data_IF_094696443303
#
_entry.id   IF_094696443303
#
_cell.length_a   1.000
_cell.length_b   1.000
_cell.length_c   1.000
_cell.angle_alpha   90.00
_cell.angle_beta   90.00
_cell.angle_gamma   90.00
#
_symmetry.space_group_name_H-M   'P 1'
#
loop_
_entity.id
_entity.type
_entity.pdbx_description
1 polymer ?
#
# COMPACT_ATOMS: atom_id res chain seq x y z
N UNK A 1 -15.06 -3.03 6.80
CA UNK A 1 -13.78 -2.07 6.97
C UNK A 1 -13.41 -1.02 8.55
N UNK A 2 -12.01 -1.54 9.28
CA UNK A 2 -12.01 -0.78 10.62
C UNK A 2 -11.30 0.52 10.61
N UNK A 3 -12.19 1.31 11.95
CA UNK A 3 -11.87 2.59 11.59
C UNK A 3 -10.33 3.35 10.83
N UNK A 4 -9.32 2.76 10.84
CA UNK A 4 -8.57 2.80 10.40
C UNK A 4 -8.38 2.86 8.65
N UNK A 5 -9.16 1.41 7.98
CA UNK A 5 -9.29 1.67 6.77
C UNK A 5 -10.47 2.71 6.58
N UNK A 6 -11.32 3.52 7.10
CA UNK A 6 -11.88 4.37 6.29
C UNK A 6 -11.33 5.21 6.64
N UNK A 7 -10.51 6.10 7.55
CA UNK A 7 -10.01 7.27 7.13
C UNK A 7 -8.88 6.82 6.38
N UNK A 8 -8.27 6.48 6.30
CA UNK A 8 -7.02 5.68 4.90
C UNK A 8 -7.62 5.97 3.58
N UNK A 9 -8.65 5.56 3.32
CA UNK A 9 -9.65 5.31 2.31
C UNK A 9 -10.40 6.64 1.95
N UNK A 10 -10.19 7.39 3.34
CA UNK A 10 -10.49 9.19 2.67
C UNK A 10 -9.11 9.68 2.42
N UNK A 11 -8.34 9.28 3.22
CA UNK A 11 -6.97 10.31 2.37
C UNK A 11 -6.46 9.27 0.95
N UNK A 12 -6.77 8.11 0.84
CA UNK A 12 -6.48 7.81 -0.58
C UNK A 12 -7.59 8.25 -2.10
N UNK A 13 -8.79 8.66 -0.89
CA UNK A 13 -9.79 9.83 -2.26
C UNK A 13 -9.13 10.85 -2.75
N UNK A 14 -8.32 11.28 -1.60
CA UNK A 14 -8.29 13.00 -1.54
C UNK A 14 -7.13 13.27 -2.30
N UNK A 15 -6.52 11.64 -2.31
CA UNK A 15 -5.03 11.95 -3.46
C UNK A 15 -5.53 11.40 -4.54
N UNK A 16 -6.67 11.24 -5.12
CA UNK A 16 -7.19 11.09 -6.36
C UNK A 16 -7.35 9.65 -6.94
N UNK A 17 -7.08 8.72 -6.17
CA UNK A 17 -8.01 6.85 -6.06
C UNK A 17 -9.53 7.35 -6.21
N UNK A 18 -9.92 6.54 -7.64
CA UNK A 18 -11.35 6.24 -6.97
C UNK A 18 -11.75 5.72 -5.89
N UNK A 19 -13.05 5.76 -5.97
CA UNK A 19 -13.47 4.67 -4.34
C UNK A 19 -12.99 2.75 -4.63
N UNK A 20 -12.74 2.30 -5.71
CA UNK A 20 -12.63 1.20 -5.55
C UNK A 20 -11.45 0.80 -5.51
N UNK A 21 -10.29 1.65 -6.17
CA UNK A 21 -8.67 1.55 -5.56
C UNK A 21 -8.40 2.08 -4.11
N UNK A 22 -9.14 2.96 -3.58
CA UNK A 22 -8.96 3.24 -2.64
C UNK A 22 -9.54 2.34 -1.44
N UNK A 23 -10.22 1.93 -1.65
CA UNK A 23 -11.32 0.54 -0.80
C UNK A 23 -9.64 -0.27 -0.84
N UNK A 24 -9.50 -0.61 -2.09
CA UNK A 24 -8.98 -2.15 -2.13
C UNK A 24 -7.48 -1.65 -1.71
N UNK A 25 -7.15 -0.50 -1.38
CA UNK A 25 -5.54 -0.11 -1.04
C UNK A 25 -5.81 0.05 0.92
N UNK A 26 -6.98 0.79 1.38
CA UNK A 26 -7.26 0.88 2.52
C UNK A 26 -7.26 -0.45 3.40
N UNK A 27 -7.73 -1.61 2.84
CA UNK A 27 -7.92 -2.62 3.38
C UNK A 27 -6.72 -3.56 3.43
N UNK A 28 -5.99 -3.40 1.86
CA UNK A 28 -4.27 -4.07 2.02
C UNK A 28 -3.49 -3.16 3.20
N UNK A 29 -3.52 -2.26 3.21
CA UNK A 29 -3.09 -1.63 4.04
C UNK A 29 -3.34 -1.60 5.48
N UNK A 30 -4.71 -1.84 6.00
CA UNK A 30 -5.16 -2.09 7.11
C UNK A 30 -4.72 -3.72 7.80
N UNK A 31 -4.15 -4.90 6.52
CA UNK A 31 -3.79 -6.24 6.95
C UNK A 31 -2.21 -5.47 7.27
N UNK A 32 -1.63 -4.67 6.36
CA UNK A 32 0.08 -4.34 6.45
C UNK A 32 -0.21 -4.45 7.81
N UNK A 33 -0.98 -3.32 8.62
CA UNK A 33 -0.66 -2.60 9.47
C UNK A 33 -1.19 -3.91 11.14
N UNK A 34 -2.24 -4.61 11.00
CA UNK A 34 -2.20 -5.67 11.38
C UNK A 34 -1.05 -7.05 11.87
N UNK A 35 -0.45 -6.78 10.93
CA UNK A 35 0.50 -8.32 10.31
C UNK A 35 2.03 -7.63 11.24
N UNK A 36 1.90 -6.59 11.14
CA UNK A 36 3.89 -5.76 11.27
C UNK A 36 3.80 -4.40 11.97
N UNK A 37 2.85 -3.72 11.88
CA UNK A 37 2.53 -1.91 12.60
C UNK A 37 1.53 -1.44 13.46
N UNK A 38 0.84 -2.59 14.16
CA UNK A 38 -0.40 -2.15 14.74
C UNK A 38 -0.80 -0.57 15.50
N UNK A 39 0.89 -0.03 15.49
CA UNK A 39 0.73 1.43 16.00
C UNK A 39 0.65 2.13 15.04
N UNK A 40 0.42 1.88 13.40
CA UNK A 40 0.55 2.56 12.19
C UNK A 40 -0.93 3.48 12.74
N UNK A 41 -1.27 4.91 12.41
CA UNK A 41 -2.24 6.00 12.34
C UNK A 41 -2.55 6.11 10.85
N UNK A 42 -3.42 6.39 10.67
CA UNK A 42 -3.82 7.48 9.26
C UNK A 42 -3.01 8.64 9.11
N UNK A 43 -3.23 9.62 10.28
CA UNK A 43 -2.13 10.58 10.22
C UNK A 43 -0.98 10.35 9.68
N UNK A 44 -0.02 9.90 10.20
CA UNK A 44 0.97 8.80 9.77
C UNK A 44 1.02 8.30 7.87
N UNK A 45 0.16 7.63 7.96
CA UNK A 45 0.14 7.50 6.45
C UNK A 45 0.10 8.48 5.29
N UNK A 46 -0.94 9.32 5.88
CA UNK A 46 -1.20 10.30 4.76
C UNK A 46 0.53 11.55 5.02
N UNK A 47 0.85 11.83 5.78
CA UNK A 47 2.35 11.94 5.54
C UNK A 47 3.56 11.43 5.23
N UNK A 48 3.62 10.22 4.97
CA UNK A 48 4.56 9.07 4.59
C UNK A 48 3.71 9.19 3.08
N UNK A 49 2.99 9.23 2.93
CA UNK A 49 2.21 9.11 1.20
C UNK A 49 2.34 10.32 0.60
N UNK A 50 2.29 11.50 1.01
CA UNK A 50 2.51 13.23 0.83
C UNK A 50 4.51 13.00 0.35
N UNK A 51 5.42 12.16 0.88
CA UNK A 51 6.72 11.63 0.41
C UNK A 51 6.90 10.93 -0.87
N UNK A 52 5.65 10.62 -1.23
CA UNK A 52 5.62 9.51 -2.66
C UNK A 52 6.33 10.30 -3.77
N UNK A 53 7.25 9.68 -4.51
CA UNK A 53 7.55 10.05 -5.73
C UNK A 53 7.44 10.17 -6.88
N UNK A 54 5.80 9.56 -7.19
CA UNK A 54 5.27 9.06 -8.64
C UNK A 54 3.75 10.37 -8.45
N UNK A 55 3.12 10.97 -9.49
CA UNK A 55 2.19 11.15 -9.24
C UNK A 55 0.59 10.10 -9.68
N UNK A 56 1.17 8.97 -10.04
CA UNK A 56 -0.11 7.56 -10.21
C UNK A 56 -0.16 6.93 -8.92
N UNK A 57 -1.45 7.18 -8.89
CA UNK A 57 -1.99 6.41 -7.03
C UNK A 57 -1.35 5.39 -6.94
N UNK A 58 -1.29 4.65 -7.51
CA UNK A 58 -0.82 3.13 -7.87
C UNK A 58 0.46 3.18 -6.97
N UNK A 59 1.07 3.90 -8.08
CA UNK A 59 2.57 3.14 -8.11
C UNK A 59 3.54 4.35 -6.34
N UNK A 60 2.31 5.37 -6.29
CA UNK A 60 2.53 6.01 -4.62
C UNK A 60 2.42 4.93 -3.95
N UNK A 61 1.18 4.58 -4.04
CA UNK A 61 0.85 3.37 -2.84
C UNK A 61 1.98 2.27 -2.84
N UNK A 62 2.50 1.94 -3.88
CA UNK A 62 2.68 0.94 -3.73
C UNK A 62 4.16 0.88 -2.93
N UNK A 63 4.83 2.25 -3.58
CA UNK A 63 5.82 2.73 -2.51
C UNK A 63 5.95 2.75 -0.97
N UNK A 64 4.36 3.41 -0.99
CA UNK A 64 4.45 3.83 0.50
C UNK A 64 4.24 2.45 1.47
N UNK A 65 3.92 1.25 0.68
CA UNK A 65 3.96 -0.34 1.12
C UNK A 65 5.50 -0.48 1.45
N UNK A 66 6.14 -0.43 0.92
CA UNK A 66 7.17 -0.61 0.41
C UNK A 66 8.16 0.30 1.58
N UNK A 67 7.97 1.28 1.49
CA UNK A 67 8.71 2.19 2.44
C UNK A 67 8.40 1.89 4.13
N UNK A 68 7.14 1.84 4.19
CA UNK A 68 6.52 1.36 5.74
C UNK A 68 7.42 -0.25 5.85
N UNK A 69 7.78 -0.96 4.85
CA UNK A 69 8.02 -2.65 5.41
C UNK A 69 9.68 -2.38 5.61
N UNK A 70 10.30 -1.06 4.82
CA UNK A 70 11.45 -0.64 4.90
C UNK A 70 11.69 -0.26 6.40
N UNK A 71 11.27 0.08 6.84
CA UNK A 71 11.48 0.89 8.08
C UNK A 71 10.85 -0.29 9.62
N UNK A 72 10.37 -1.46 8.87
CA UNK A 72 10.41 -2.60 10.40
C UNK A 72 11.71 -3.36 9.83
N UNK A 73 12.01 -3.32 11.09
CA UNK A 73 13.47 -3.92 11.64
C UNK A 73 13.70 -5.68 10.78
N UNK A 74 12.52 -5.99 10.30
CA UNK A 74 12.32 -7.80 10.36
C UNK A 74 12.12 -8.21 8.56
N UNK A 75 12.71 -7.04 7.70
CA UNK A 75 12.83 -7.15 6.42
C UNK A 75 11.40 -7.76 6.14
N UNK A 76 10.68 -7.14 6.24
CA UNK A 76 9.23 -7.27 5.72
C UNK A 76 8.71 -7.15 4.44
N UNK A 77 7.90 -8.27 4.35
CA UNK A 77 7.31 -8.72 2.30
C UNK A 77 6.31 -7.79 2.21
N UNK A 78 7.00 -6.79 1.88
CA UNK A 78 5.84 -5.82 1.23
C UNK A 78 4.62 -5.86 0.13
N UNK A 79 5.50 -7.22 -0.21
CA UNK A 79 4.53 -7.66 -1.72
C UNK A 79 3.00 -7.99 -1.82
N UNK A 80 2.43 -8.85 -1.04
CA UNK A 80 0.96 -9.32 -0.55
C UNK A 80 0.35 -7.76 -0.37
N UNK A 81 0.92 -6.84 -0.29
CA UNK A 81 0.19 -5.36 0.27
C UNK A 81 0.22 -4.79 -0.90
N UNK A 82 0.91 -4.65 -1.73
CA UNK A 82 0.60 -3.66 -3.08
C UNK A 82 -0.22 -3.93 -4.19
N UNK A 83 -0.87 -2.90 -4.62
CA UNK A 83 -2.13 -3.24 -5.38
C UNK A 83 -1.17 -3.56 -7.16
N UNK A 84 -0.40 -3.07 -7.58
CA UNK A 84 0.92 -3.91 -8.38
C UNK A 84 0.99 -5.16 -8.11
N UNK A 85 0.23 -6.10 -7.76
CA UNK A 85 0.26 -7.40 -7.16
C UNK A 85 1.13 -8.08 -8.15
N UNK A 86 1.83 -8.95 -8.17
CA UNK A 86 2.63 -9.86 -9.64
C UNK A 86 1.75 -9.94 -10.55
N UNK A 87 1.32 -9.23 -11.52
CA UNK A 87 0.55 -9.88 -12.94
C UNK A 87 0.69 -11.18 -12.81
N UNK A 88 -0.30 -12.23 -13.13
CA UNK A 88 0.24 -13.55 -13.51
C UNK A 88 1.38 -13.86 -14.36
N UNK A 89 1.65 -12.36 -15.53
CA UNK A 89 3.13 -12.96 -16.07
C UNK A 89 4.22 -12.50 -15.22
N UNK A 90 4.62 -12.30 -14.25
CA UNK A 90 5.75 -11.50 -13.85
C UNK A 90 6.77 -12.95 -13.37
N UNK A 91 6.34 -13.85 -13.55
CA UNK A 91 6.98 -15.16 -13.59
C UNK A 91 6.84 -16.42 -14.60
N UNK A 92 6.33 -15.76 -15.76
CA UNK A 92 6.11 -16.78 -17.18
C UNK A 92 7.70 -17.13 -17.39
N UNK A 93 8.07 -18.46 -17.08
CA UNK A 93 8.84 -19.44 -16.90
C UNK A 93 9.43 -19.48 -18.53
N UNK A 94 8.34 -19.24 -19.55
CA UNK A 94 8.75 -19.07 -21.46
C UNK A 94 9.33 -17.79 -21.10
N UNK A 95 9.11 -16.56 -20.74
CA UNK A 95 9.91 -15.41 -20.54
C UNK A 95 11.27 -15.31 -19.68
N UNK A 96 11.99 -16.94 -20.28
CA UNK A 96 13.35 -16.86 -19.43
C UNK A 96 13.75 -17.54 -20.37
N UNK A 97 13.43 -18.52 -21.25
CA UNK A 97 14.33 -19.24 -22.50
C UNK A 97 14.51 -19.16 -23.70
#
# INVERSE_FOLDING_TARGET
>A
MSEFADDVQAVFEAAGADEATATTAAEKLAAFREDYDEELTADAVEQQFADAPDEAFVHAYDWLVGHLAAENDDCTDSREYRLEGFDSFAADPAIGA
#
